data_IF_138526838010
#
_entry.id   IF_138526838010
#
_cell.length_a   1.000
_cell.length_b   1.000
_cell.length_c   1.000
_cell.angle_alpha   90.00
_cell.angle_beta   90.00
_cell.angle_gamma   90.00
#
_symmetry.space_group_name_H-M   'P 1'
#
loop_
_entity.id
_entity.type
_entity.pdbx_description
1 polymer ?
#
# COMPACT_ATOMS: atom_id res chain seq x y z
N UNK A 1 26.66 -39.03 -42.26
CA UNK A 1 26.54 -37.98 -41.59
C UNK A 1 25.82 -36.92 -41.69
N UNK A 2 25.39 -36.54 -42.70
CA UNK A 2 23.90 -35.49 -43.52
C UNK A 2 22.55 -35.44 -42.48
N UNK A 3 21.92 -37.29 -42.49
CA UNK A 3 20.63 -36.90 -41.31
C UNK A 3 20.93 -36.50 -40.39
N UNK A 4 21.77 -36.82 -39.71
CA UNK A 4 22.18 -36.59 -37.95
C UNK A 4 22.16 -34.81 -37.88
N UNK A 5 22.60 -34.16 -38.72
CA UNK A 5 22.62 -32.69 -38.29
C UNK A 5 21.29 -32.26 -38.90
N UNK A 6 20.80 -32.73 -39.89
CA UNK A 6 19.48 -32.04 -40.19
C UNK A 6 17.99 -32.44 -39.33
N UNK A 7 18.40 -33.76 -38.40
CA UNK A 7 17.81 -34.11 -37.05
C UNK A 7 18.41 -33.24 -35.89
N UNK A 8 19.13 -32.73 -36.03
CA UNK A 8 19.50 -32.08 -34.59
C UNK A 8 19.49 -30.51 -34.63
N UNK A 9 19.47 -30.17 -36.50
CA UNK A 9 19.10 -29.20 -36.21
C UNK A 9 17.81 -28.21 -36.56
N UNK A 10 16.73 -29.47 -36.50
CA UNK A 10 15.42 -29.26 -36.54
C UNK A 10 15.07 -29.25 -34.96
N UNK A 11 15.57 -30.21 -34.49
CA UNK A 11 15.16 -30.08 -32.79
C UNK A 11 16.04 -28.88 -32.16
N UNK A 12 17.17 -28.34 -32.63
CA UNK A 12 17.29 -27.07 -31.87
C UNK A 12 16.20 -26.00 -32.63
N UNK A 13 16.02 -25.39 -33.74
CA UNK A 13 15.42 -24.78 -34.44
C UNK A 13 13.55 -25.34 -33.16
N UNK A 14 13.27 -26.15 -34.02
CA UNK A 14 12.25 -26.29 -32.86
C UNK A 14 12.09 -25.90 -30.92
N UNK A 15 13.33 -26.14 -30.78
CA UNK A 15 13.56 -25.72 -29.30
C UNK A 15 13.96 -24.66 -29.29
N UNK A 16 14.55 -23.60 -29.70
CA UNK A 16 14.51 -22.41 -29.43
C UNK A 16 13.36 -21.57 -30.18
N UNK A 17 12.45 -22.28 -31.02
CA UNK A 17 11.13 -21.18 -31.55
C UNK A 17 10.43 -22.04 -29.76
N UNK A 18 10.51 -22.85 -29.17
CA UNK A 18 9.48 -22.86 -28.15
C UNK A 18 9.82 -22.20 -26.68
N UNK A 19 11.34 -21.45 -26.38
CA UNK A 19 11.77 -20.70 -25.41
C UNK A 19 11.56 -19.28 -26.41
N UNK A 20 11.53 -19.09 -27.57
CA UNK A 20 11.25 -17.43 -28.21
C UNK A 20 9.42 -17.46 -27.78
N UNK A 21 8.64 -18.77 -28.15
CA UNK A 21 7.68 -18.50 -27.62
C UNK A 21 7.23 -18.31 -26.23
N UNK A 22 7.72 -19.22 -25.86
CA UNK A 22 7.90 -19.00 -23.91
C UNK A 22 8.29 -17.38 -23.36
N UNK A 23 9.35 -16.92 -24.01
CA UNK A 23 9.89 -15.79 -23.80
C UNK A 23 8.91 -14.85 -23.81
N UNK A 24 8.26 -14.67 -24.07
CA UNK A 24 6.64 -13.75 -25.08
C UNK A 24 5.75 -13.34 -23.67
N UNK A 25 5.41 -14.60 -22.66
CA UNK A 25 4.92 -14.44 -21.52
C UNK A 25 5.03 -14.16 -20.41
N UNK A 26 6.37 -13.58 -20.12
CA UNK A 26 6.75 -12.41 -19.09
C UNK A 26 5.82 -11.21 -18.96
N UNK A 27 4.80 -11.01 -19.11
CA UNK A 27 4.27 -9.74 -19.55
C UNK A 27 2.79 -9.86 -18.62
N UNK A 28 2.81 -10.35 -17.68
CA UNK A 28 1.12 -9.64 -17.07
C UNK A 28 1.64 -10.48 -15.60
N UNK A 29 2.63 -8.92 -14.91
CA UNK A 29 2.25 -8.32 -13.65
C UNK A 29 1.15 -7.71 -13.45
N UNK A 30 0.41 -8.97 -12.36
CA UNK A 30 -0.79 -8.57 -11.88
C UNK A 30 -1.07 -7.12 -11.18
N UNK A 31 0.03 -6.57 -11.74
CA UNK A 31 -0.23 -5.20 -11.13
C UNK A 31 -0.31 -3.79 -12.54
N UNK A 32 -0.79 -4.37 -13.86
CA UNK A 32 -1.25 -3.20 -14.86
C UNK A 32 -2.40 -3.01 -15.63
N UNK A 33 -2.89 -3.83 -14.26
CA UNK A 33 -4.79 -3.05 -14.21
C UNK A 33 -4.78 -1.83 -13.76
N UNK A 34 -4.88 -0.79 -14.33
CA UNK A 34 -5.02 0.79 -13.98
C UNK A 34 -6.76 0.90 -13.85
N UNK A 35 -6.65 2.19 -13.07
CA UNK A 35 -8.77 2.58 -12.98
C UNK A 35 -8.16 4.04 -13.85
N UNK A 36 -9.40 4.35 -14.37
CA UNK A 36 -9.38 6.01 -14.70
C UNK A 36 -10.57 6.69 -13.88
N UNK A 37 -10.82 7.40 -13.58
CA UNK A 37 -11.42 7.98 -12.51
C UNK A 37 -10.93 9.69 -13.01
N UNK A 38 -12.29 10.70 -13.25
CA UNK A 38 -12.10 12.25 -13.71
C UNK A 38 -11.33 12.49 -14.78
N UNK A 39 -10.89 11.36 -15.81
CA UNK A 39 -9.99 11.70 -16.59
C UNK A 39 -8.62 11.40 -16.46
N UNK A 40 -8.20 11.23 -15.10
CA UNK A 40 -6.68 10.95 -14.71
C UNK A 40 -6.46 9.07 -14.42
N UNK A 41 -5.75 8.28 -15.06
CA UNK A 41 -5.41 7.34 -15.36
C UNK A 41 -4.88 7.04 -13.71
N UNK A 42 -5.42 6.12 -12.63
CA UNK A 42 -4.39 5.48 -11.46
C UNK A 42 -4.13 3.96 -11.46
N UNK A 43 -2.58 3.68 -11.28
CA UNK A 43 -2.50 2.22 -10.85
C UNK A 43 -3.14 1.19 -9.85
N UNK A 44 -2.69 0.40 -10.30
CA UNK A 44 -3.45 -0.84 -9.10
C UNK A 44 -2.95 -0.79 -7.81
N UNK A 45 -3.92 -0.40 -6.49
CA UNK A 45 -3.61 -0.24 -5.21
C UNK A 45 -3.13 1.47 -4.92
N UNK A 46 -3.48 2.12 -6.37
CA UNK A 46 -3.75 4.09 -5.61
C UNK A 46 -4.73 4.24 -5.42
N UNK A 47 -4.05 5.17 -4.36
CA UNK A 47 -5.46 6.06 -3.51
C UNK A 47 -5.54 7.30 -3.61
N UNK A 48 -6.33 7.77 -4.12
CA UNK A 48 -6.76 8.94 -3.85
C UNK A 48 -7.74 9.68 -3.19
N UNK A 49 -7.73 11.16 -3.31
CA UNK A 49 -9.06 12.19 -2.79
C UNK A 49 -9.54 12.54 -3.88
N UNK A 50 -10.38 12.48 -4.80
CA UNK A 50 -11.14 13.34 -5.27
C UNK A 50 -12.30 14.60 -4.54
N UNK A 51 -12.07 14.43 -3.24
CA UNK A 51 -12.69 15.12 -2.71
C UNK A 51 -12.71 15.44 -1.18
N UNK A 52 -13.08 16.14 -0.21
CA UNK A 52 -11.95 15.90 1.14
C UNK A 52 -12.77 15.14 1.87
N UNK A 53 -13.69 14.98 1.52
CA UNK A 53 -14.60 13.69 2.30
C UNK A 53 -14.59 12.08 1.53
N UNK A 54 -13.82 12.46 0.39
CA UNK A 54 -14.24 11.02 -0.28
C UNK A 54 -12.64 10.63 -0.68
N UNK A 55 -12.75 9.02 0.00
CA UNK A 55 -11.46 8.91 -0.64
C UNK A 55 -11.71 7.24 -1.42
N UNK A 56 -10.87 7.28 -2.54
CA UNK A 56 -10.92 6.43 -3.81
C UNK A 56 -9.72 5.51 -3.79
N UNK A 57 -9.88 4.35 -3.57
CA UNK A 57 -8.89 3.04 -4.31
C UNK A 57 -9.01 2.43 -5.53
N UNK A 58 -7.86 2.07 -5.98
CA UNK A 58 -8.82 1.35 -7.63
C UNK A 58 -7.44 -0.48 -6.99
N UNK A 59 -8.70 -1.12 -7.34
CA UNK A 59 -8.08 -2.39 -6.87
C UNK A 59 -8.66 -3.03 -8.05
N UNK A 60 -7.75 -3.36 -8.63
CA UNK A 60 -7.59 -4.59 -10.05
C UNK A 60 -8.33 -3.75 -10.95
N UNK A 61 -8.40 -2.19 -11.21
CA UNK A 61 -9.50 -2.21 -11.87
C UNK A 61 -10.59 -1.41 -11.76
N UNK A 62 -10.89 -1.77 -10.75
CA UNK A 62 -12.14 -1.33 -10.30
C UNK A 62 -11.90 0.03 -9.36
N UNK A 63 -12.38 0.86 -9.47
CA UNK A 63 -12.86 2.23 -8.25
C UNK A 63 -13.52 2.30 -6.90
N UNK A 64 -12.87 1.76 -5.89
CA UNK A 64 -13.35 1.77 -5.10
C UNK A 64 -13.42 2.97 -3.90
N UNK A 65 -14.82 3.61 -4.16
CA UNK A 65 -14.63 4.65 -3.28
C UNK A 65 -15.57 4.76 -2.02
N UNK A 66 -15.13 5.21 -0.69
CA UNK A 66 -15.75 5.08 0.53
C UNK A 66 -16.09 7.03 1.00
N UNK A 67 -16.88 7.27 2.44
CA UNK A 67 -16.88 8.65 2.47
C UNK A 67 -17.07 8.36 3.65
N UNK A 68 -15.95 9.58 4.24
CA UNK A 68 -15.53 9.87 5.28
C UNK A 68 -16.57 10.75 5.90
N UNK A 69 -16.80 9.69 7.53
CA UNK A 69 -17.38 10.24 8.50
C UNK A 69 -17.05 10.71 9.36
N UNK A 70 -17.79 12.03 9.80
CA UNK A 70 -16.90 12.40 10.73
C UNK A 70 -17.53 12.44 12.61
N UNK A 71 -16.72 12.15 13.67
CA UNK A 71 -17.19 12.19 14.74
C UNK A 71 -17.78 13.58 15.21
N UNK A 72 -18.40 13.24 16.01
CA UNK A 72 -19.89 14.49 16.57
C UNK A 72 -18.66 14.77 17.90
N UNK A 73 -18.13 15.73 17.69
CA UNK A 73 -17.29 16.61 18.78
C UNK A 73 -18.40 17.30 19.74
N UNK A 74 -17.98 16.89 20.82
CA UNK A 74 -18.82 17.52 21.67
C UNK A 74 -18.17 17.93 22.95
N UNK A 75 -18.27 19.39 22.95
CA UNK A 75 -17.87 20.11 23.83
C UNK A 75 -16.82 20.68 23.19
N UNK A 76 -16.92 21.37 22.13
CA UNK A 76 -15.92 22.59 21.56
C UNK A 76 -16.67 23.55 21.22
N UNK A 77 -15.39 24.70 22.08
CA UNK A 77 -16.02 26.20 21.55
C UNK A 77 -15.89 26.59 20.64
N UNK A 78 -14.64 26.38 19.51
CA UNK A 78 -14.32 26.92 18.58
C UNK A 78 -14.26 25.38 17.40
N UNK A 79 -14.81 25.37 16.52
CA UNK A 79 -14.68 23.99 15.21
C UNK A 79 -14.51 25.24 13.89
N UNK A 80 -13.29 24.27 13.97
CA UNK A 80 -12.43 25.21 12.19
C UNK A 80 -12.30 23.71 11.56
N UNK A 81 -12.77 23.99 10.37
CA UNK A 81 -12.18 22.50 8.92
C UNK A 81 -11.05 23.53 8.42
N UNK A 82 -9.79 22.47 8.53
CA UNK A 82 -8.85 23.27 8.01
C UNK A 82 -8.53 22.52 6.41
N UNK A 83 -8.14 23.47 5.40
CA UNK A 83 -8.02 23.52 4.25
C UNK A 83 -7.25 21.99 3.93
N UNK A 84 -8.12 21.15 2.77
CA UNK A 84 -8.20 19.98 2.56
C UNK A 84 -7.99 19.31 3.44
N UNK A 85 -9.15 19.19 4.75
CA UNK A 85 -9.45 17.75 5.40
C UNK A 85 -10.93 17.83 5.13
N UNK A 86 -11.65 16.70 5.82
CA UNK A 86 -13.18 16.61 5.75
C UNK A 86 -13.36 16.91 6.99
N UNK A 87 -12.86 16.35 8.04
CA UNK A 87 -13.65 16.58 9.33
C UNK A 87 -13.31 18.34 10.32
N UNK A 88 -13.95 18.69 10.88
CA UNK A 88 -13.66 19.67 11.70
C UNK A 88 -12.73 19.22 12.85
N UNK A 89 -11.99 20.12 13.03
CA UNK A 89 -11.03 20.07 14.57
C UNK A 89 -11.20 21.12 15.33
N UNK A 90 -11.34 20.97 16.58
CA UNK A 90 -10.84 22.14 17.93
C UNK A 90 -10.42 22.97 17.93
N UNK A 91 -10.54 24.28 17.69
CA UNK A 91 -9.22 25.15 17.85
C UNK A 91 -9.05 25.49 19.33
N UNK A 92 -8.01 24.55 19.86
CA UNK A 92 -7.68 24.72 21.28
C UNK A 92 -6.78 26.00 21.68
N UNK A 93 -6.76 26.94 22.13
CA UNK A 93 -5.96 28.08 22.22
C UNK A 93 -5.00 27.46 22.87
N UNK A 94 -3.36 28.07 22.37
CA UNK A 94 -2.31 27.53 22.86
C UNK A 94 -1.92 27.80 24.18
N UNK A 95 -2.89 28.25 24.81
CA UNK A 95 -2.25 28.80 26.49
C UNK A 95 -2.67 28.06 27.32
N UNK A 96 -3.58 27.07 27.35
CA UNK A 96 -3.87 25.95 28.30
C UNK A 96 -3.41 24.47 28.13
N UNK A 97 -1.67 24.79 28.43
CA UNK A 97 -1.44 23.40 28.69
C UNK A 97 -2.47 22.70 29.83
N UNK A 98 -2.78 21.48 29.96
CA UNK A 98 -3.80 20.84 31.04
C UNK A 98 -4.67 20.24 30.25
N UNK A 99 -5.06 18.81 30.16
CA UNK A 99 -4.98 17.49 30.90
C UNK A 99 -5.42 16.89 31.49
N UNK A 100 -5.32 15.28 30.86
CA UNK A 100 -6.39 14.51 31.53
C UNK A 100 -7.13 13.69 30.15
N UNK A 101 -7.20 12.32 30.12
CA UNK A 101 -6.30 11.28 30.71
C UNK A 101 -7.14 10.12 30.07
N UNK A 102 -6.25 8.85 29.99
CA UNK A 102 -6.90 7.73 29.79
C UNK A 102 -5.96 6.29 29.51
N UNK A 103 -5.87 5.75 30.83
CA UNK A 103 -4.28 4.82 30.40
C UNK A 103 -5.30 3.68 30.12
N UNK A 104 -3.82 2.86 29.33
CA UNK A 104 -4.11 1.59 28.97
C UNK A 104 -2.61 0.95 29.37
N UNK A 105 -2.36 0.00 30.23
CA UNK A 105 -1.61 -0.73 30.17
C UNK A 105 -1.40 -2.14 29.27
N UNK A 106 -0.34 -1.97 28.75
CA UNK A 106 -0.29 -3.19 27.87
C UNK A 106 1.51 -3.64 27.77
N UNK A 107 1.86 -4.85 28.32
CA UNK A 107 2.97 -5.16 27.92
C UNK A 107 3.88 -5.37 27.18
N UNK A 108 5.35 -4.47 27.04
CA UNK A 108 6.07 -5.52 26.19
C UNK A 108 7.07 -5.91 26.64
N UNK A 109 7.46 -7.10 26.19
CA UNK A 109 8.62 -8.01 26.74
C UNK A 109 10.29 -7.30 26.50
N UNK A 110 10.73 -7.37 27.59
CA UNK A 110 12.48 -6.85 27.87
C UNK A 110 12.68 -8.20 27.69
N UNK A 111 13.58 -8.03 26.51
CA UNK A 111 14.39 -9.39 25.75
C UNK A 111 15.57 -9.53 26.75
N UNK A 112 15.44 -10.75 27.41
CA UNK A 112 17.14 -11.39 28.58
C UNK A 112 17.75 -11.67 27.29
N UNK A 113 18.33 -10.72 27.11
CA UNK A 113 19.89 -10.47 26.38
C UNK A 113 20.60 -11.33 27.53
N UNK A 114 20.75 -12.99 27.72
CA UNK A 114 21.98 -13.48 28.21
C UNK A 114 22.67 -13.58 27.78
N UNK A 115 23.80 -12.68 28.14
CA UNK A 115 24.92 -12.90 28.42
C UNK A 115 25.74 -13.75 29.22
N UNK A 116 26.34 -14.93 29.63
CA UNK A 116 27.04 -15.52 30.30
C UNK A 116 28.37 -14.48 30.39
N UNK A 117 28.91 -13.84 31.23
CA UNK A 117 30.55 -13.44 30.99
C UNK A 117 31.22 -14.39 31.77
N UNK A 118 31.78 -15.34 31.03
CA UNK A 118 32.59 -16.57 31.48
C UNK A 118 33.84 -16.04 32.05
N UNK A 119 34.00 -15.76 33.16
CA UNK A 119 35.70 -15.67 33.65
C UNK A 119 36.42 -16.35 33.20
N UNK A 120 37.44 -16.15 32.43
CA UNK A 120 39.00 -16.96 32.28
C UNK A 120 39.83 -16.33 33.52
N UNK A 121 40.44 -17.22 34.04
CA UNK A 121 41.52 -17.22 35.07
C UNK A 121 42.78 -17.77 34.18
#
# INVERSE_FOLDING_TARGET
>A
MESVHIRTFLFLAVSVAQVLLVRSQDGNSGDDVSCTADGQVYTNRDIWKPEPCRICVCDNGQVLCDEIQCDELTNCEKMVIPDGECCPVCQSDPSTGGGGGGGGGGGGGQDTFGGERLSGG
#
